data_IF_138205919160
#
_entry.id   IF_138205919160
#
_cell.length_a   1.000
_cell.length_b   1.000
_cell.length_c   1.000
_cell.angle_alpha   90.00
_cell.angle_beta   90.00
_cell.angle_gamma   90.00
#
_symmetry.space_group_name_H-M   'P 1'
#
loop_
_entity.id
_entity.type
_entity.pdbx_description
1 polymer ?
#
# COMPACT_ATOMS: atom_id res chain seq x y z
N UNK A 1 -28.37 1.01 -38.32
CA UNK A 1 -28.28 2.66 -38.44
C UNK A 1 -28.92 3.29 -37.22
N UNK A 2 -28.11 4.51 -35.80
CA UNK A 2 -28.17 5.56 -35.95
C UNK A 2 -27.21 6.04 -34.62
N UNK A 3 -26.44 6.47 -35.14
CA UNK A 3 -25.28 7.36 -34.41
C UNK A 3 -25.04 7.73 -32.70
N UNK A 4 -24.18 7.83 -32.77
CA UNK A 4 -23.16 8.83 -32.25
C UNK A 4 -24.03 9.87 -31.84
N UNK A 5 -23.62 10.97 -30.48
CA UNK A 5 -23.45 11.81 -29.75
C UNK A 5 -24.18 11.28 -28.37
N UNK A 6 -23.84 11.74 -27.09
CA UNK A 6 -23.17 12.67 -27.11
C UNK A 6 -22.29 12.72 -26.02
N UNK A 7 -21.28 13.41 -26.29
CA UNK A 7 -19.43 13.54 -25.10
C UNK A 7 -20.30 15.32 -24.86
N UNK A 8 -20.28 15.14 -23.21
CA UNK A 8 -20.23 15.85 -22.25
C UNK A 8 -19.70 15.89 -21.49
N UNK A 9 -18.02 16.90 -21.40
CA UNK A 9 -17.98 17.71 -21.08
C UNK A 9 -18.69 18.62 -19.70
N UNK A 10 -17.56 17.74 -18.49
CA UNK A 10 -17.38 19.37 -17.36
C UNK A 10 -16.36 18.76 -16.60
N UNK A 11 -14.95 19.43 -16.88
CA UNK A 11 -14.42 19.93 -15.83
C UNK A 11 -15.47 20.32 -14.35
N UNK A 12 -15.11 19.91 -13.47
CA UNK A 12 -15.61 21.13 -12.33
C UNK A 12 -14.81 21.65 -10.92
N UNK A 13 -13.47 22.28 -10.89
CA UNK A 13 -13.02 22.45 -9.85
C UNK A 13 -14.19 23.65 -8.85
N UNK A 14 -14.33 23.46 -8.09
CA UNK A 14 -14.71 23.80 -7.06
C UNK A 14 -14.03 24.10 -5.46
N UNK A 15 -13.33 24.69 -5.30
CA UNK A 15 -12.29 25.14 -4.01
C UNK A 15 -13.43 26.00 -3.39
N UNK A 16 -13.90 25.59 -2.49
CA UNK A 16 -14.38 25.94 -1.14
C UNK A 16 -13.12 25.94 0.32
N UNK A 17 -13.21 27.43 0.23
CA UNK A 17 -12.25 27.58 1.52
C UNK A 17 -13.02 27.91 2.92
N UNK A 18 -13.43 26.98 3.48
CA UNK A 18 -14.47 27.41 4.67
C UNK A 18 -13.18 27.74 5.93
N UNK A 19 -13.06 29.12 6.31
CA UNK A 19 -12.44 29.67 7.81
C UNK A 19 -13.42 29.30 9.01
N UNK A 20 -12.81 28.89 9.72
CA UNK A 20 -13.31 29.65 11.16
C UNK A 20 -13.10 28.41 12.31
N UNK A 21 -12.21 28.56 12.91
CA UNK A 21 -11.77 27.11 14.12
C UNK A 21 -12.68 27.14 15.18
N UNK A 22 -12.28 26.03 15.74
CA UNK A 22 -12.71 25.46 17.15
C UNK A 22 -11.48 24.79 17.62
N UNK A 23 -10.39 24.88 18.70
CA UNK A 23 -9.29 24.11 19.25
C UNK A 23 -10.36 23.71 20.54
N UNK A 24 -10.80 22.44 20.50
CA UNK A 24 -11.23 21.73 21.85
C UNK A 24 -10.67 20.05 21.68
N UNK A 25 -9.67 19.51 22.45
CA UNK A 25 -8.82 18.36 23.34
C UNK A 25 -8.27 17.30 22.22
N UNK A 26 -7.51 17.35 21.93
CA UNK A 26 -6.71 16.07 21.67
C UNK A 26 -7.23 14.64 22.70
N UNK A 27 -7.26 13.55 22.98
CA UNK A 27 -7.56 12.31 23.35
C UNK A 27 -6.87 11.63 22.81
N UNK A 28 -5.43 11.75 22.79
CA UNK A 28 -4.53 10.50 22.00
C UNK A 28 -4.73 9.15 22.88
N UNK A 29 -5.21 8.63 22.40
CA UNK A 29 -4.70 6.82 22.28
C UNK A 29 -3.75 7.02 21.56
N UNK A 30 -2.47 7.04 22.33
CA UNK A 30 -1.35 6.97 22.04
C UNK A 30 -1.58 5.00 21.53
N UNK A 31 -1.87 4.79 19.77
CA UNK A 31 -1.28 3.78 19.53
C UNK A 31 0.46 3.59 19.62
N UNK A 32 0.61 2.57 20.59
CA UNK A 32 2.34 2.66 20.50
C UNK A 32 2.66 1.67 19.13
N UNK A 33 2.70 2.55 18.39
CA UNK A 33 3.80 2.35 17.12
C UNK A 33 4.96 1.54 17.28
N UNK A 34 5.41 0.16 17.53
CA UNK A 34 6.23 -0.30 17.09
C UNK A 34 7.71 0.29 16.89
N UNK A 35 8.40 0.67 17.73
CA UNK A 35 9.75 1.07 17.52
C UNK A 35 9.78 0.45 16.37
N UNK A 36 10.22 1.77 15.34
CA UNK A 36 10.96 1.27 14.14
C UNK A 36 12.47 0.84 14.55
N UNK A 37 12.46 -0.11 14.29
CA UNK A 37 13.86 -0.77 14.27
C UNK A 37 14.51 0.05 14.28
N UNK A 38 16.02 0.38 14.63
CA UNK A 38 16.89 1.21 14.68
C UNK A 38 17.47 0.30 13.48
N UNK A 39 17.82 0.82 12.26
CA UNK A 39 18.57 0.39 10.92
C UNK A 39 20.31 0.34 11.31
N UNK A 40 20.60 -0.44 11.75
CA UNK A 40 22.34 -0.68 11.87
C UNK A 40 22.53 -0.05 10.52
N UNK A 41 23.43 0.88 10.51
CA UNK A 41 24.28 1.51 8.94
C UNK A 41 25.29 0.98 9.08
N UNK A 42 25.12 -0.22 7.69
CA UNK A 42 25.72 -0.72 7.53
C UNK A 42 27.34 -0.06 7.43
N UNK A 43 28.51 -0.03 8.00
CA UNK A 43 30.12 -0.13 8.08
C UNK A 43 30.53 -0.96 6.90
N UNK A 44 30.56 0.30 5.98
CA UNK A 44 31.11 0.00 4.78
C UNK A 44 32.58 -0.62 4.54
N UNK A 45 32.89 -2.00 4.75
CA UNK A 45 34.25 -2.71 4.41
C UNK A 45 34.82 -2.35 3.04
N UNK A 46 35.60 -1.19 2.66
CA UNK A 46 36.52 -0.99 1.82
C UNK A 46 36.12 -1.22 0.44
N UNK A 47 37.34 -0.56 -0.56
CA UNK A 47 37.04 -1.24 -2.22
C UNK A 47 37.21 -2.43 -2.96
N UNK A 48 36.97 -3.39 -2.52
CA UNK A 48 37.40 -4.86 -2.77
C UNK A 48 35.76 -5.14 -4.22
N UNK A 49 36.45 -5.39 -5.03
CA UNK A 49 35.33 -6.43 -5.92
C UNK A 49 34.14 -5.76 -6.72
N UNK A 50 34.68 -5.51 -7.98
CA UNK A 50 33.08 -5.05 -9.25
C UNK A 50 32.68 -6.00 -9.06
N UNK A 51 31.56 -6.68 -8.54
CA UNK A 51 30.51 -7.15 -9.36
C UNK A 51 29.14 -6.27 -9.11
N UNK A 52 28.81 -6.15 -10.38
CA UNK A 52 27.78 -5.14 -10.83
C UNK A 52 26.31 -5.24 -10.20
N UNK A 53 26.14 -5.50 -8.40
CA UNK A 53 25.20 -5.84 -8.05
C UNK A 53 24.64 -4.54 -7.80
N UNK A 54 23.41 -4.33 -8.21
CA UNK A 54 22.98 -3.03 -8.03
C UNK A 54 21.35 -3.21 -6.70
N UNK A 55 21.75 -3.04 -5.67
CA UNK A 55 20.49 -3.16 -4.73
C UNK A 55 19.72 -1.41 -4.47
N UNK A 56 18.53 -1.77 -4.40
CA UNK A 56 17.48 -0.88 -4.11
C UNK A 56 16.71 -1.21 -2.87
N UNK A 57 15.86 -0.87 -2.13
CA UNK A 57 14.98 -0.56 -1.74
C UNK A 57 13.72 -0.92 -1.96
N UNK A 58 12.97 -1.64 -1.66
CA UNK A 58 11.41 -1.89 -2.16
C UNK A 58 10.77 -1.75 -1.34
N UNK A 59 9.74 -0.67 -1.43
CA UNK A 59 8.84 -0.15 -0.22
C UNK A 59 7.80 -1.35 0.12
N UNK A 60 6.98 -1.45 0.67
CA UNK A 60 6.14 -2.13 1.33
C UNK A 60 4.46 -1.56 0.78
N UNK A 61 3.76 -2.71 0.39
CA UNK A 61 2.60 -2.10 -0.17
C UNK A 61 1.34 -3.33 0.32
N UNK A 62 0.26 -2.98 0.41
CA UNK A 62 -1.48 -3.42 0.34
C UNK A 62 -1.57 -4.41 -0.49
N UNK A 63 -1.64 -5.45 -0.25
CA UNK A 63 -2.23 -6.78 -1.20
C UNK A 63 -3.72 -7.28 -1.10
N UNK A 64 -4.29 -7.11 -1.80
CA UNK A 64 -5.51 -8.61 -1.54
C UNK A 64 -5.40 -9.36 -2.64
N UNK A 65 -5.69 -10.66 -2.02
CA UNK A 65 -6.20 -11.91 -2.37
C UNK A 65 -7.88 -13.05 -2.21
N UNK A 66 -8.34 -13.11 -3.38
CA UNK A 66 -9.19 -13.89 -3.35
C UNK A 66 -9.62 -15.40 -3.27
N UNK A 67 -10.04 -15.45 -1.98
CA UNK A 67 -10.53 -16.98 -1.34
C UNK A 67 -11.44 -17.46 -2.60
N UNK A 68 -11.82 -17.97 -3.20
CA UNK A 68 -12.91 -18.98 -3.82
C UNK A 68 -13.76 -19.48 -3.02
N UNK A 69 -15.26 -19.42 -3.22
CA UNK A 69 -16.03 -20.19 -2.44
C UNK A 69 -15.86 -21.94 -2.42
N UNK A 70 -16.34 -22.36 -1.25
CA UNK A 70 -16.18 -24.01 -1.53
C UNK A 70 -17.47 -24.64 -0.78
N UNK A 71 -17.52 -25.27 -1.08
CA UNK A 71 -18.61 -26.81 -0.66
C UNK A 71 -18.11 -27.47 0.74
N UNK A 72 -18.71 -27.37 1.88
CA UNK A 72 -18.19 -28.05 2.91
C UNK A 72 -18.80 -29.70 2.86
N UNK A 73 -18.79 -30.67 3.77
CA UNK A 73 -18.45 -32.05 3.69
C UNK A 73 -20.19 -32.29 4.25
N UNK A 74 -21.26 -31.18 4.59
CA UNK A 74 -22.07 -31.38 4.65
C UNK A 74 -23.27 -30.53 3.57
N UNK A 75 -22.39 -30.21 2.77
CA UNK A 75 -23.06 -29.93 1.24
C UNK A 75 -23.30 -28.27 1.40
N UNK A 76 -23.15 -27.47 2.48
CA UNK A 76 -23.06 -25.97 2.51
C UNK A 76 -22.52 -25.35 1.75
N UNK A 77 -22.32 -24.44 0.62
CA UNK A 77 -22.05 -23.31 0.29
C UNK A 77 -21.67 -22.42 0.96
N UNK A 78 -20.42 -22.49 1.03
CA UNK A 78 -19.56 -20.89 1.41
C UNK A 78 -18.93 -20.10 0.63
N UNK A 79 -19.56 -18.94 0.68
CA UNK A 79 -19.05 -18.04 -0.34
C UNK A 79 -17.88 -17.50 -0.14
N UNK A 80 -16.90 -16.80 -1.20
CA UNK A 80 -15.85 -16.57 -1.43
C UNK A 80 -15.63 -15.46 -0.95
N UNK A 81 -14.30 -14.84 -0.21
CA UNK A 81 -14.18 -13.53 0.55
C UNK A 81 -12.35 -12.96 -0.28
N UNK A 82 -12.62 -11.82 0.15
CA UNK A 82 -10.84 -10.88 -0.18
C UNK A 82 -10.44 -11.33 1.10
N UNK A 83 -9.28 -11.22 1.28
CA UNK A 83 -8.13 -11.39 2.40
C UNK A 83 -7.18 -9.54 1.82
N UNK A 84 -7.08 -9.14 2.96
CA UNK A 84 -6.16 -8.11 2.57
C UNK A 84 -4.97 -8.21 3.61
N UNK A 85 -3.77 -7.83 3.55
CA UNK A 85 -2.64 -8.19 4.01
C UNK A 85 -1.25 -7.42 3.66
N UNK A 86 -0.82 -6.98 4.52
CA UNK A 86 0.30 -6.25 4.25
C UNK A 86 1.72 -6.86 4.13
N UNK A 87 2.00 -6.15 2.72
CA UNK A 87 3.77 -6.86 1.95
C UNK A 87 4.87 -6.13 2.64
N UNK A 88 5.59 -6.38 3.72
CA UNK A 88 6.28 -5.46 4.39
C UNK A 88 7.70 -5.17 2.85
N UNK A 89 8.43 -3.77 2.91
CA UNK A 89 9.33 -3.78 2.06
C UNK A 89 10.68 -4.61 2.33
N UNK A 90 11.29 -4.61 1.56
CA UNK A 90 12.65 -5.63 1.35
C UNK A 90 13.72 -4.58 0.12
N UNK A 91 15.04 -5.09 0.38
CA UNK A 91 16.04 -4.90 0.03
C UNK A 91 15.66 -6.30 -1.64
N UNK A 92 16.14 -5.44 -2.94
CA UNK A 92 16.05 -6.21 -3.85
C UNK A 92 17.33 -5.93 -4.44
N UNK A 93 18.56 -7.07 -5.12
CA UNK A 93 19.52 -7.04 -5.28
C UNK A 93 19.75 -7.46 -7.03
N UNK A 94 20.16 -6.95 -7.90
CA UNK A 94 20.08 -7.37 -8.82
C UNK A 94 21.18 -7.76 -9.64
N UNK A 95 21.62 -8.59 -9.90
CA UNK A 95 22.97 -8.92 -10.90
C UNK A 95 21.94 -8.47 -12.71
N UNK A 96 23.07 -7.54 -13.20
CA UNK A 96 23.10 -7.01 -14.52
C UNK A 96 23.85 -7.74 -15.03
#
# INVERSE_FOLDING_TARGET
MRNRLMRGLALGAASTMLAGGAALTVAGTASAAPAAPSVPSPTHPGPGHHNHHHCFWQQGHWTKVWHHGFWDKWGHWHHGYWVKFWVPGHWVCAHR
#
